data_IF_942493581018
#
_entry.id   IF_942493581018
#
_cell.length_a   1.000
_cell.length_b   1.000
_cell.length_c   1.000
_cell.angle_alpha   90.00
_cell.angle_beta   90.00
_cell.angle_gamma   90.00
#
_symmetry.space_group_name_H-M   'P 1'
#
loop_
_entity.id
_entity.type
_entity.pdbx_description
1 polymer ?
#
# COMPACT_ATOMS: atom_id res chain seq x y z
N UNK A 1 -19.87 -26.32 1.05
CA UNK A 1 -19.39 -24.79 0.94
C UNK A 1 -20.53 -23.51 1.24
N UNK A 2 -20.49 -23.19 2.49
CA UNK A 2 -21.13 -21.93 2.65
C UNK A 2 -20.52 -21.26 2.16
N UNK A 3 -21.05 -20.00 0.77
CA UNK A 3 -20.93 -18.74 0.45
C UNK A 3 -21.34 -17.85 1.26
N UNK A 4 -20.29 -17.16 2.39
CA UNK A 4 -20.91 -16.40 3.64
C UNK A 4 -21.48 -15.02 2.56
N UNK A 5 -22.59 -15.03 2.94
CA UNK A 5 -23.45 -13.53 1.99
C UNK A 5 -23.28 -12.45 2.71
N UNK A 6 -23.16 -12.12 3.64
CA UNK A 6 -22.14 -10.91 3.94
C UNK A 6 -20.56 -10.91 4.72
N UNK A 7 -20.38 -9.78 4.48
CA UNK A 7 -18.91 -9.82 4.66
C UNK A 7 -18.47 -8.16 5.41
N UNK A 8 -17.71 -7.83 6.51
CA UNK A 8 -17.62 -6.85 6.91
C UNK A 8 -16.34 -6.09 6.48
N UNK A 9 -16.10 -5.03 5.75
CA UNK A 9 -15.36 -4.60 5.01
C UNK A 9 -15.06 -3.02 5.64
N UNK A 10 -13.53 -2.29 6.00
CA UNK A 10 -13.67 -0.81 5.90
C UNK A 10 -13.45 -0.07 4.53
N UNK A 11 -14.45 0.55 3.93
CA UNK A 11 -15.17 1.12 2.67
C UNK A 11 -13.50 2.31 2.62
N UNK A 12 -12.91 2.13 3.15
CA UNK A 12 -11.46 3.71 3.23
C UNK A 12 -10.66 3.01 2.80
N UNK A 13 -10.75 1.45 3.06
CA UNK A 13 -9.50 0.52 2.55
C UNK A 13 -9.35 0.68 0.84
N UNK A 14 -10.70 0.51 0.08
CA UNK A 14 -10.43 1.08 -0.90
C UNK A 14 -10.13 2.24 -2.06
N UNK A 15 -10.40 3.43 -0.98
CA UNK A 15 -11.01 4.47 -1.33
C UNK A 15 -8.63 5.12 -1.53
N UNK A 16 -8.41 4.78 -0.47
CA UNK A 16 -6.98 4.84 -0.24
C UNK A 16 -5.81 4.10 -1.01
N UNK A 17 -5.80 2.85 -1.15
CA UNK A 17 -5.56 1.68 -2.77
C UNK A 17 -5.95 2.53 -3.47
N UNK A 18 -7.23 2.91 -4.22
CA UNK A 18 -7.29 3.76 -5.47
C UNK A 18 -6.69 4.90 -5.66
N UNK A 19 -6.33 5.99 -4.37
CA UNK A 19 -6.01 7.68 -4.79
C UNK A 19 -4.67 6.96 -4.52
N UNK A 20 -4.04 6.01 -3.65
CA UNK A 20 -2.35 5.53 -3.65
C UNK A 20 -1.89 4.99 -4.91
N UNK A 21 -2.59 3.97 -5.55
CA UNK A 21 -2.54 4.08 -7.19
C UNK A 21 -2.46 5.10 -8.21
N UNK A 22 -3.15 5.89 -8.16
CA UNK A 22 -3.22 6.72 -8.96
C UNK A 22 -1.98 7.61 -8.64
N UNK A 23 -1.35 8.22 -7.09
CA UNK A 23 -0.22 8.81 -7.12
C UNK A 23 0.88 7.87 -7.67
N UNK A 24 0.94 6.75 -7.27
CA UNK A 24 2.34 5.95 -7.79
C UNK A 24 2.26 5.82 -9.50
N UNK A 25 1.42 6.36 -10.11
CA UNK A 25 1.26 6.27 -11.41
C UNK A 25 1.85 7.22 -12.24
N UNK A 26 1.72 8.73 -11.22
CA UNK A 26 2.32 9.87 -11.31
C UNK A 26 3.65 9.62 -12.18
N UNK A 27 4.24 10.48 -13.38
CA UNK A 27 5.51 9.98 -14.11
C UNK A 27 6.51 10.80 -13.22
N UNK A 28 6.36 11.65 -12.33
CA UNK A 28 7.21 12.35 -11.78
C UNK A 28 7.20 12.06 -10.27
N UNK A 29 6.92 11.09 -9.57
CA UNK A 29 6.97 10.32 -8.33
C UNK A 29 8.26 10.43 -7.84
N UNK A 30 8.38 11.29 -6.85
CA UNK A 30 9.95 11.52 -6.23
C UNK A 30 10.13 10.53 -5.01
N UNK A 31 9.92 9.16 -4.72
CA UNK A 31 9.44 8.46 -3.56
C UNK A 31 9.68 6.64 -4.43
N UNK A 32 10.33 5.97 -3.57
CA UNK A 32 10.34 4.57 -3.82
C UNK A 32 8.50 4.10 -4.12
N UNK A 33 8.82 3.22 -5.42
CA UNK A 33 7.45 3.11 -5.50
C UNK A 33 7.54 1.36 -5.45
N UNK A 34 8.49 0.44 -4.62
CA UNK A 34 8.05 -0.83 -4.42
C UNK A 34 6.52 -1.24 -3.97
N UNK A 35 6.18 -2.37 -3.83
CA UNK A 35 5.15 -2.94 -2.98
C UNK A 35 5.11 -3.08 -1.36
N UNK A 36 6.33 -2.64 -1.24
CA UNK A 36 6.62 -2.36 1.03
C UNK A 36 6.31 -0.88 0.45
N UNK A 37 6.72 0.33 0.10
CA UNK A 37 6.40 1.84 0.13
C UNK A 37 4.83 1.96 0.05
N UNK A 38 4.56 1.48 -0.91
CA UNK A 38 2.93 0.92 -1.30
C UNK A 38 1.96 1.11 -0.21
N UNK A 39 2.45 0.13 0.37
CA UNK A 39 1.89 -0.66 1.53
C UNK A 39 1.96 0.18 2.68
N UNK A 40 3.30 0.37 3.19
CA UNK A 40 3.46 1.59 4.39
C UNK A 40 2.45 2.93 4.09
N UNK A 41 2.62 3.25 2.86
CA UNK A 41 1.56 4.75 2.63
C UNK A 41 0.51 4.58 2.83
N UNK A 42 -0.36 3.28 2.40
CA UNK A 42 -1.82 2.41 2.82
C UNK A 42 -2.20 2.24 4.06
N UNK A 43 -1.01 2.10 4.95
CA UNK A 43 -1.21 1.29 6.34
C UNK A 43 -1.23 2.80 7.04
N UNK A 44 -0.53 3.77 6.65
CA UNK A 44 -0.03 4.85 7.57
C UNK A 44 -1.30 5.70 6.93
N UNK A 45 -1.75 6.30 6.26
CA UNK A 45 -3.22 6.95 5.62
C UNK A 45 -4.15 6.02 6.21
N UNK A 46 -4.48 5.20 6.37
CA UNK A 46 -5.60 4.13 6.78
C UNK A 46 -5.74 4.13 8.70
N UNK A 47 -4.29 4.79 9.72
CA UNK A 47 -4.11 4.63 10.76
C UNK A 47 -4.59 5.97 10.80
N UNK A 48 -4.54 7.35 10.43
CA UNK A 48 -5.35 8.54 10.22
C UNK A 48 -6.27 8.96 9.58
N UNK A 49 -7.32 7.99 9.23
CA UNK A 49 -8.40 7.97 8.61
C UNK A 49 -9.54 7.67 9.88
N UNK A 50 -10.86 8.36 9.77
CA UNK A 50 -11.75 7.55 10.65
C UNK A 50 -12.01 6.26 9.74
N UNK A 51 -12.17 4.89 10.47
CA UNK A 51 -12.56 3.81 10.12
C UNK A 51 -14.05 4.00 9.49
N UNK A 52 -14.47 3.09 8.15
CA UNK A 52 -15.95 3.18 7.86
C UNK A 52 -15.99 1.97 7.48
N UNK A 53 -16.61 1.46 8.81
CA UNK A 53 -17.15 -0.67 8.33
C UNK A 53 -18.32 -0.49 8.23
N UNK A 54 -18.81 -1.28 6.89
CA UNK A 54 -19.90 -1.54 6.71
C UNK A 54 -20.40 -3.22 6.37
N UNK A 55 -21.35 -4.03 6.07
CA UNK A 55 -21.78 -5.13 6.19
C UNK A 55 -22.63 -5.04 4.58
N UNK A 56 -22.08 -5.81 3.63
CA UNK A 56 -22.08 -6.00 2.74
C UNK A 56 -22.44 -7.57 1.94
N UNK A 57 -23.21 -7.58 1.03
CA UNK A 57 -23.05 -8.44 0.50
C UNK A 57 -21.90 -8.25 -0.91
N UNK A 58 -20.74 -9.32 -1.29
CA UNK A 58 -19.73 -8.87 -2.35
C UNK A 58 -20.33 -8.15 -3.61
N UNK A 59 -20.91 -8.44 -3.78
CA UNK A 59 -21.78 -7.58 -5.07
C UNK A 59 -22.27 -6.07 -4.87
N UNK A 60 -22.81 -5.99 -3.33
CA UNK A 60 -23.63 -4.48 -3.00
C UNK A 60 -22.20 -3.24 -2.95
N UNK A 61 -21.31 -4.01 -2.16
CA UNK A 61 -20.08 -3.43 -1.99
C UNK A 61 -19.59 -2.26 -2.95
N UNK A 62 -19.27 -2.63 -4.14
CA UNK A 62 -18.83 -2.06 -5.43
C UNK A 62 -20.14 -0.49 -5.64
N UNK A 63 -21.12 -1.28 -5.88
CA UNK A 63 -22.19 0.23 -6.18
C UNK A 63 -22.48 0.86 -4.36
N UNK A 64 -21.75 0.87 -3.79
CA UNK A 64 -21.96 1.80 -2.44
C UNK A 64 -20.45 2.38 -2.64
N UNK A 65 -19.33 1.79 -3.41
CA UNK A 65 -18.24 2.81 -3.45
C UNK A 65 -18.14 3.24 -4.49
N UNK A 66 -19.40 3.45 -5.53
CA UNK A 66 -19.29 4.47 -6.26
C UNK A 66 -19.99 5.82 -6.15
N UNK A 67 -20.83 5.91 -4.52
CA UNK A 67 -20.95 7.11 -4.38
C UNK A 67 -20.21 7.85 -3.28
N UNK A 68 -18.96 7.86 -2.83
CA UNK A 68 -18.26 9.01 -2.26
C UNK A 68 -18.22 10.48 -2.48
N UNK A 69 -18.63 10.89 -1.44
CA UNK A 69 -18.61 12.49 -1.86
C UNK A 69 -16.76 13.25 -2.15
N UNK A 70 -17.12 13.62 -2.56
CA UNK A 70 -15.85 14.88 -2.99
C UNK A 70 -15.13 15.30 -1.55
N UNK A 71 -15.55 15.70 -0.91
CA UNK A 71 -14.68 15.91 0.50
C UNK A 71 -14.46 14.76 0.58
N UNK A 72 -14.83 13.65 1.14
CA UNK A 72 -13.77 12.09 1.29
C UNK A 72 -12.93 11.83 0.78
N UNK A 73 -13.11 11.81 -0.66
CA UNK A 73 -11.63 12.00 -1.52
C UNK A 73 -10.66 12.61 -0.96
N UNK A 74 -10.99 14.01 -0.89
CA UNK A 74 -10.09 15.13 -0.51
C UNK A 74 -9.14 15.10 0.58
N UNK A 75 -10.28 14.40 1.67
CA UNK A 75 -9.53 14.15 2.99
C UNK A 75 -9.07 12.45 2.68
N UNK A 76 -9.22 11.86 2.45
CA UNK A 76 -7.96 10.70 1.98
C UNK A 76 -6.98 10.79 1.02
N UNK A 77 -6.93 11.98 0.38
CA UNK A 77 -5.53 12.19 -0.52
C UNK A 77 -4.04 13.27 0.27
N UNK A 78 -5.27 13.83 0.75
CA UNK A 78 -4.62 14.68 2.23
C UNK A 78 -3.61 13.63 2.71
N UNK A 79 -4.13 12.61 3.63
CA UNK A 79 -3.71 11.98 4.24
C UNK A 79 -2.61 10.35 4.00
N UNK A 80 -2.89 10.48 2.69
CA UNK A 80 -2.17 9.60 1.39
C UNK A 80 -0.86 10.80 1.16
N UNK A 81 -1.19 11.74 0.81
CA UNK A 81 0.47 12.86 0.60
C UNK A 81 1.07 13.09 2.02
N UNK A 82 0.44 12.93 2.83
CA UNK A 82 1.18 13.28 4.00
C UNK A 82 1.85 11.48 4.50
N UNK A 83 1.65 10.34 4.13
CA UNK A 83 1.78 9.13 4.08
C UNK A 83 3.10 9.13 3.44
N UNK A 84 3.08 9.71 2.18
CA UNK A 84 4.14 9.48 1.36
C UNK A 84 5.40 10.42 1.88
N UNK A 85 4.86 11.32 2.11
CA UNK A 85 6.05 12.43 2.64
C UNK A 85 7.05 11.79 3.68
N UNK A 86 5.93 11.18 4.57
CA UNK A 86 6.81 10.34 5.90
C UNK A 86 7.02 8.79 5.11
N UNK A 87 6.87 8.19 4.30
CA UNK A 87 7.65 6.98 4.21
C UNK A 87 9.03 7.40 3.08
N UNK A 88 8.50 8.43 2.03
CA UNK A 88 10.07 8.79 1.45
C UNK A 88 11.07 9.28 2.08
N UNK A 89 11.04 9.81 3.09
CA UNK A 89 11.70 10.23 4.51
C UNK A 89 12.51 9.43 5.26
N UNK A 90 11.41 8.20 5.68
CA UNK A 90 11.89 7.14 6.45
C UNK A 90 11.08 5.82 5.62
N UNK A 91 11.86 5.58 4.85
CA UNK A 91 11.31 4.11 4.23
C UNK A 91 11.61 2.94 4.98
N UNK A 92 10.96 1.51 5.46
CA UNK A 92 10.93 0.86 6.54
C UNK A 92 11.55 -0.45 6.14
N UNK A 93 12.34 -0.13 4.59
CA UNK A 93 13.11 -1.15 3.67
C UNK A 93 14.55 -0.46 3.63
N UNK A 94 15.56 -1.67 3.57
CA UNK A 94 17.06 -1.72 2.60
C UNK A 94 16.70 -1.14 1.21
N UNK A 95 18.34 -0.21 1.18
CA UNK A 95 17.71 0.16 -0.57
C UNK A 95 17.64 -0.78 -1.26
N UNK A 96 18.24 -1.99 -0.98
CA UNK A 96 18.13 -3.01 -2.20
C UNK A 96 17.20 -3.96 -2.16
N UNK A 97 15.94 -3.76 -1.46
CA UNK A 97 14.83 -3.94 -1.66
C UNK A 97 13.36 -3.34 -2.22
N UNK A 98 14.06 -2.20 -3.16
CA UNK A 98 13.56 -1.66 -3.67
C UNK A 98 12.45 -1.81 -5.12
N UNK A 99 13.28 -3.03 -5.29
CA UNK A 99 12.98 -3.52 -6.82
C UNK A 99 11.81 -4.32 -7.23
N UNK A 100 10.88 -4.73 -6.20
CA UNK A 100 9.62 -5.15 -6.47
C UNK A 100 9.33 -4.50 -7.03
N UNK A 101 9.10 -4.16 -8.65
CA UNK A 101 7.74 -4.02 -9.48
C UNK A 101 7.49 -4.84 -10.69
N UNK A 102 8.51 -5.71 -11.10
CA UNK A 102 7.96 -6.37 -11.81
C UNK A 102 8.66 -7.84 -11.55
N UNK A 103 7.24 -9.06 -11.16
CA UNK A 103 7.49 -10.36 -10.88
C UNK A 103 8.31 -11.28 -12.29
N UNK A 104 8.90 -10.47 -13.18
CA UNK A 104 9.34 -10.99 -14.21
C UNK A 104 11.10 -10.86 -14.61
N UNK A 105 11.54 -10.21 -13.40
CA UNK A 105 13.17 -10.71 -13.72
C UNK A 105 13.27 -10.62 -12.37
N UNK A 106 13.15 -11.97 -11.34
CA UNK A 106 14.13 -12.00 -10.14
C UNK A 106 14.88 -12.73 -10.33
N UNK A 107 16.16 -12.17 -10.39
CA UNK A 107 17.36 -13.04 -10.08
C UNK A 107 17.91 -13.87 -8.87
N UNK A 108 16.82 -15.37 -8.91
CA UNK A 108 17.28 -15.68 -7.68
C UNK A 108 18.70 -15.55 -7.14
N UNK A 109 19.57 -16.14 -7.79
CA UNK A 109 20.89 -15.81 -7.62
C UNK A 109 21.48 -14.47 -6.96
N UNK A 110 20.68 -13.22 -7.74
CA UNK A 110 21.23 -12.18 -6.53
C UNK A 110 20.50 -12.23 -5.17
N UNK A 111 19.33 -12.22 -5.70
CA UNK A 111 18.51 -12.22 -4.10
C UNK A 111 19.31 -13.23 -2.95
N UNK A 112 19.74 -14.65 -3.49
CA UNK A 112 20.34 -15.66 -2.58
C UNK A 112 21.48 -14.95 -2.21
N UNK A 113 22.62 -14.19 -3.35
CA UNK A 113 23.63 -13.81 -2.50
C UNK A 113 23.14 -11.81 -1.96
N UNK A 114 22.23 -11.54 -1.63
CA UNK A 114 21.68 -10.30 -0.90
C UNK A 114 21.44 -11.04 0.42
N UNK A 115 20.82 -11.59 0.44
CA UNK A 115 20.41 -12.83 1.75
C UNK A 115 21.47 -13.30 2.75
N UNK A 116 22.49 -13.50 1.97
CA UNK A 116 23.71 -14.11 2.37
C UNK A 116 24.71 -13.11 3.01
N UNK A 117 24.72 -12.26 2.18
CA UNK A 117 25.36 -10.89 2.78
C UNK A 117 24.99 -10.16 4.05
N UNK A 118 23.55 -10.01 4.08
CA UNK A 118 22.86 -9.41 5.48
C UNK A 118 23.04 -10.55 6.83
N UNK A 119 23.00 -12.01 6.34
CA UNK A 119 23.59 -12.93 7.28
C UNK A 119 24.83 -12.91 7.62
N UNK A 120 25.83 -12.61 6.60
CA UNK A 120 27.01 -12.33 7.14
C UNK A 120 27.39 -10.98 7.87
N UNK A 121 26.43 -10.11 7.39
CA UNK A 121 26.91 -8.83 8.15
C UNK A 121 26.15 -8.66 9.89
N UNK A 122 25.25 -9.36 10.11
CA UNK A 122 24.96 -9.84 11.42
C UNK A 122 25.56 -10.43 12.23
N UNK A 123 26.45 -11.44 11.62
CA UNK A 123 27.62 -12.26 12.54
C UNK A 123 28.86 -11.58 12.80
N UNK A 124 29.12 -10.56 12.11
CA UNK A 124 29.78 -9.69 12.01
C UNK A 124 29.93 -8.13 13.57
N UNK A 125 28.91 -8.45 14.25
CA UNK A 125 28.62 -7.20 15.08
C UNK A 125 28.43 -8.00 16.52
#
# INVERSE_FOLDING_TARGET
MIIEKYHITNVMEHIVEEITNEMFAMPNIDMCICDRCRADVIALALNHLHPKYVVTEKGRLYSELQNYTFQTRAEVLTEVLKAMEKVKEHPSHPKEESIYRNEENIDLDELEKHFENISNNKKNK
#
